data_IF_858111980064
#
_entry.id   IF_858111980064
#
_cell.length_a   1.000
_cell.length_b   1.000
_cell.length_c   1.000
_cell.angle_alpha   90.00
_cell.angle_beta   90.00
_cell.angle_gamma   90.00
#
_symmetry.space_group_name_H-M   'P 1'
#
loop_
_entity.id
_entity.type
_entity.pdbx_description
1 polymer ?
#
# COMPACT_ATOMS: atom_id res chain seq x y z
N UNK A 1 2.36 19.07 4.39
CA UNK A 1 1.19 18.38 3.23
C UNK A 1 2.62 16.98 2.55
N UNK A 2 2.43 15.97 2.98
CA UNK A 2 2.95 14.94 2.48
C UNK A 2 2.74 14.61 1.23
N UNK A 3 3.25 15.25 0.14
CA UNK A 3 3.27 15.19 -1.52
C UNK A 3 3.34 13.52 -2.16
N UNK A 4 4.00 12.80 -1.42
CA UNK A 4 3.83 11.53 -2.16
C UNK A 4 2.90 10.52 -1.29
N UNK A 5 2.21 10.68 -0.35
CA UNK A 5 0.96 9.83 0.48
C UNK A 5 -0.14 10.18 -0.46
N UNK A 6 -0.36 11.25 -0.71
CA UNK A 6 -1.28 11.46 -1.79
C UNK A 6 -1.86 10.69 -3.45
N UNK A 7 -0.28 10.34 -3.55
CA UNK A 7 -0.26 9.31 -4.79
C UNK A 7 -0.76 8.26 -4.80
N UNK A 8 -2.31 8.01 -5.65
CA UNK A 8 -2.94 6.62 -5.71
C UNK A 8 -1.54 5.78 -6.38
N UNK A 9 -1.85 4.47 -5.62
CA UNK A 9 -1.21 3.52 -5.97
C UNK A 9 -1.55 2.57 -7.65
N UNK A 10 -1.24 2.65 -8.39
CA UNK A 10 -2.24 2.01 -9.76
C UNK A 10 -1.39 0.33 -9.67
N UNK A 11 -2.91 -0.27 -9.51
CA UNK A 11 -2.62 -2.18 -9.04
C UNK A 11 -2.82 -1.59 -10.93
N UNK A 12 -1.51 -2.90 -11.26
CA UNK A 12 -1.68 -3.64 -12.24
C UNK A 12 -2.27 -5.06 -12.75
N UNK A 13 -2.83 -5.17 -13.51
CA UNK A 13 -3.61 -5.94 -13.83
C UNK A 13 -3.29 -7.48 -13.16
N UNK A 14 -3.41 -8.78 -12.67
CA UNK A 14 -3.23 -9.74 -12.09
C UNK A 14 -2.82 -9.57 -10.90
N UNK A 15 -2.78 -8.41 -9.84
CA UNK A 15 -2.54 -8.18 -9.01
C UNK A 15 -3.39 -7.75 -7.96
N UNK A 16 -3.88 -8.23 -6.73
CA UNK A 16 -4.76 -8.31 -5.49
C UNK A 16 -4.37 -7.89 -4.24
N UNK A 17 -5.09 -6.64 -3.66
CA UNK A 17 -4.39 -6.07 -2.23
C UNK A 17 -5.45 -6.20 -1.90
N UNK A 18 -5.32 -7.16 -0.25
CA UNK A 18 -6.48 -7.35 0.39
C UNK A 18 -5.69 -7.11 1.50
N UNK A 19 -6.54 -5.82 2.56
CA UNK A 19 -6.63 -5.64 3.87
C UNK A 19 -7.50 -6.34 4.92
N UNK A 20 -7.14 -7.04 5.67
CA UNK A 20 -7.40 -7.72 6.93
C UNK A 20 -6.68 -7.22 8.59
N UNK A 21 -7.55 -6.33 8.66
CA UNK A 21 -7.04 -5.52 10.06
C UNK A 21 -6.18 -5.06 10.01
N UNK A 22 -4.80 -5.11 10.45
CA UNK A 22 -4.15 -4.25 10.59
C UNK A 22 -2.66 -5.33 9.43
N UNK A 23 -2.77 -5.66 8.59
CA UNK A 23 -2.23 -6.72 7.76
C UNK A 23 -2.70 -6.14 6.00
N UNK A 24 -1.93 -5.81 5.47
CA UNK A 24 -2.00 -5.63 3.87
C UNK A 24 -1.55 -7.42 3.62
N UNK A 25 -2.11 -7.95 2.73
CA UNK A 25 -1.73 -9.11 1.79
C UNK A 25 -2.25 -8.31 0.36
N UNK A 26 -0.86 -8.50 -0.56
CA UNK A 26 -0.72 -8.42 -1.67
C UNK A 26 -0.43 -9.63 -2.72
N UNK A 27 -1.68 -10.01 -3.68
CA UNK A 27 -1.07 -11.57 -4.58
C UNK A 27 -0.89 -11.05 -5.37
N UNK A 28 0.14 -11.49 -6.71
CA UNK A 28 0.32 -11.21 -7.90
C UNK A 28 0.89 -12.70 -8.22
N UNK A 29 1.07 -12.58 -9.85
CA UNK A 29 1.48 -13.42 -10.51
C UNK A 29 3.31 -14.13 -9.72
N UNK A 30 3.69 -13.35 -9.25
CA UNK A 30 4.86 -14.01 -8.96
C UNK A 30 4.79 -14.05 -7.33
N UNK A 31 3.86 -14.54 -6.50
CA UNK A 31 3.62 -14.85 -5.20
C UNK A 31 2.87 -14.00 -4.46
N UNK A 32 2.97 -14.14 -3.26
CA UNK A 32 2.13 -13.00 -2.59
C UNK A 32 3.07 -12.47 -1.22
N UNK A 33 2.57 -11.30 -0.82
CA UNK A 33 3.49 -10.28 0.28
C UNK A 33 2.25 -10.08 0.83
N UNK A 34 2.72 -10.04 2.85
CA UNK A 34 1.79 -9.66 3.64
C UNK A 34 2.73 -8.51 4.10
N UNK A 35 1.90 -7.54 4.44
CA UNK A 35 2.75 -6.47 5.75
C UNK A 35 2.15 -6.15 6.61
N UNK A 36 2.50 -5.75 7.68
CA UNK A 36 1.50 -5.16 8.98
C UNK A 36 1.51 -3.69 8.48
N UNK A 37 0.08 -3.24 8.82
CA UNK A 37 0.10 -1.73 8.48
C UNK A 37 -0.36 -1.43 10.11
N UNK A 38 0.55 -0.05 10.66
CA UNK A 38 -0.34 0.50 11.85
C UNK A 38 -1.95 0.89 11.55
N UNK A 39 -2.97 0.23 12.56
CA UNK A 39 -4.44 0.59 12.71
C UNK A 39 -4.61 1.95 12.56
N UNK A 40 -3.66 3.12 12.68
CA UNK A 40 -4.13 4.34 12.09
C UNK A 40 -3.95 4.70 10.81
N UNK A 41 -3.54 3.97 9.72
CA UNK A 41 -3.36 4.13 8.38
C UNK A 41 -4.49 3.64 7.91
N UNK A 42 -5.68 4.13 6.67
CA UNK A 42 -6.43 3.16 6.03
C UNK A 42 -6.08 3.15 4.78
N UNK A 43 -6.52 2.34 4.21
CA UNK A 43 -6.33 1.43 2.99
C UNK A 43 -7.37 1.42 2.05
N UNK A 44 -7.55 2.48 1.27
CA UNK A 44 -9.13 2.28 0.42
C UNK A 44 -8.37 1.91 -0.82
N UNK A 45 -9.14 0.90 -1.47
CA UNK A 45 -8.79 0.03 -2.99
C UNK A 45 -9.95 0.79 -3.70
N UNK A 46 -9.73 1.48 -4.71
CA UNK A 46 -11.04 1.66 -5.83
C UNK A 46 -10.66 1.48 -7.04
N UNK A 47 -11.32 0.65 -7.84
CA UNK A 47 -11.35 0.37 -9.23
C UNK A 47 -9.65 0.29 -10.04
N UNK A 48 -8.94 -0.43 -9.18
CA UNK A 48 -7.80 -0.66 -9.80
C UNK A 48 -6.31 0.64 -9.30
N UNK A 49 -7.01 1.62 -8.39
CA UNK A 49 -5.89 2.32 -7.47
C UNK A 49 -6.08 2.21 -6.12
N UNK A 50 -4.70 1.77 -5.37
CA UNK A 50 -5.07 1.78 -3.63
C UNK A 50 -4.62 2.99 -3.52
N UNK A 51 -5.26 3.60 -2.37
CA UNK A 51 -5.47 5.07 -1.66
C UNK A 51 -4.67 4.29 -0.42
N UNK A 52 -3.93 5.23 0.01
CA UNK A 52 -3.76 5.41 1.49
C UNK A 52 -3.71 6.42 2.10
N UNK A 53 -4.50 5.96 2.71
CA UNK A 53 -4.95 7.56 3.88
C UNK A 53 -4.51 7.61 5.22
N UNK A 54 -4.64 8.40 6.14
CA UNK A 54 -4.11 8.90 7.35
C UNK A 54 -5.48 9.31 8.38
N UNK A 55 -5.35 8.53 9.54
CA UNK A 55 -6.20 8.82 10.47
C UNK A 55 -6.12 10.39 11.00
N UNK A 56 -4.61 10.67 11.50
CA UNK A 56 -4.05 12.25 11.87
C UNK A 56 -3.05 12.28 11.20
N UNK A 57 -3.22 13.81 11.72
CA UNK A 57 -2.22 14.98 11.08
C UNK A 57 -1.25 14.33 12.00
N UNK A 58 -1.01 13.83 12.72
CA UNK A 58 0.71 13.64 13.64
C UNK A 58 1.88 13.33 12.95
N UNK A 59 3.03 13.69 13.28
CA UNK A 59 4.01 13.66 12.42
C UNK A 59 4.62 12.21 12.47
N UNK A 60 3.98 11.85 13.39
CA UNK A 60 4.64 10.12 12.94
C UNK A 60 3.14 9.70 12.04
N UNK A 61 2.16 10.00 12.06
CA UNK A 61 1.57 9.40 10.79
C UNK A 61 1.49 9.92 9.80
N UNK A 62 2.04 11.15 9.61
CA UNK A 62 2.68 11.64 8.32
C UNK A 62 4.16 10.71 7.76
N UNK A 63 5.08 10.11 8.79
CA UNK A 63 6.16 9.76 8.39
C UNK A 63 5.40 8.43 7.83
N UNK A 64 4.49 7.14 9.22
CA UNK A 64 4.32 6.01 7.98
C UNK A 64 3.34 6.13 7.06
N UNK A 65 2.43 7.08 6.54
CA UNK A 65 1.73 7.48 5.62
C UNK A 65 3.03 6.75 4.35
N UNK A 66 4.06 8.11 4.23
CA UNK A 66 5.01 7.69 2.76
C UNK A 66 5.51 6.28 3.32
N UNK A 67 5.82 5.59 4.32
CA UNK A 67 6.34 4.42 4.44
C UNK A 67 5.89 3.62 4.06
N UNK A 68 4.03 3.33 4.30
CA UNK A 68 3.73 2.23 3.85
C UNK A 68 3.24 2.71 2.27
N UNK A 69 2.82 3.35 1.93
CA UNK A 69 2.17 3.94 0.38
C UNK A 69 3.49 3.41 -0.49
N UNK A 70 5.02 3.32 -0.44
CA UNK A 70 6.08 3.37 -0.63
C UNK A 70 6.01 1.41 -0.87
N UNK A 71 6.21 0.79 0.74
CA UNK A 71 5.98 -0.56 0.56
C UNK A 71 4.98 -1.06 -0.15
N UNK A 72 3.78 -0.46 0.03
CA UNK A 72 2.92 -1.07 -0.81
C UNK A 72 3.08 -0.90 -2.15
N UNK A 73 3.58 -0.16 -2.81
CA UNK A 73 4.02 0.02 -4.62
C UNK A 73 5.25 -0.90 -4.54
N UNK A 74 5.90 -0.88 -3.52
CA UNK A 74 6.90 -1.98 -3.79
C UNK A 74 6.64 -3.44 -4.06
N UNK A 75 5.63 -3.75 -2.74
CA UNK A 75 5.07 -4.87 -3.01
C UNK A 75 4.17 -5.78 -4.30
N UNK A 76 3.52 -4.66 -4.87
CA UNK A 76 2.61 -4.54 -6.21
C UNK A 76 4.08 -4.41 -7.16
N UNK A 77 5.12 -4.12 -7.40
CA UNK A 77 6.05 -3.68 -8.01
C UNK A 77 6.74 -5.20 -8.38
N UNK A 78 7.13 -5.41 -7.11
CA UNK A 78 7.21 -7.30 -6.85
C UNK A 78 6.62 -8.35 -7.30
N UNK A 79 5.52 -7.72 -6.97
CA UNK A 79 5.16 -9.55 -7.64
C UNK A 79 4.47 -9.67 -8.67
N UNK A 80 4.41 -8.22 -9.33
CA UNK A 80 3.84 -7.63 -10.78
C UNK A 80 5.07 -8.13 -11.41
N UNK A 81 6.09 -7.21 -11.66
CA UNK A 81 7.77 -7.24 -12.19
C UNK A 81 8.38 -8.20 -12.07
N UNK A 82 8.69 -8.17 -10.69
CA UNK A 82 10.25 -8.79 -9.94
C UNK A 82 10.76 -8.25 -9.67
N UNK A 83 12.01 -8.72 -8.64
CA UNK A 83 13.20 -7.83 -8.36
C UNK A 83 14.26 -9.06 -9.21
N UNK A 84 14.66 -8.56 -10.27
CA UNK A 84 16.42 -8.57 -11.21
C UNK A 84 17.43 -9.02 -10.12
#
# INVERSE_FOLDING_TARGET
MSRIGNLPITIPSGVSITQKDSIVTVKGPKGELTQEINPNITVSIEDNQCLVARANDEKQNRALHGLYRSLIQNMVTGVSEGYQ
#
